data_IF_681146987545
#
_entry.id   IF_681146987545
#
_cell.length_a   1.000
_cell.length_b   1.000
_cell.length_c   1.000
_cell.angle_alpha   90.00
_cell.angle_beta   90.00
_cell.angle_gamma   90.00
#
_symmetry.space_group_name_H-M   'P 1'
#
loop_
_entity.id
_entity.type
_entity.pdbx_description
1 polymer ?
#
# COMPACT_ATOMS: atom_id res chain seq x y z
N UNK A 1 -25.68 -6.04 -1.64
CA UNK A 1 -25.41 -4.47 -0.73
C UNK A 1 -24.12 -4.33 -1.80
N UNK A 2 -23.98 -3.26 -2.57
CA UNK A 2 -22.93 -2.93 -3.50
C UNK A 2 -21.72 -2.50 -2.36
N UNK A 3 -20.84 -3.23 -2.32
CA UNK A 3 -19.53 -3.33 -1.33
C UNK A 3 -18.68 -2.00 -1.67
N UNK A 4 -18.25 -1.11 -0.41
CA UNK A 4 -17.38 -0.07 -1.05
C UNK A 4 -16.35 -0.31 -1.74
N UNK A 5 -15.68 -0.07 -2.96
CA UNK A 5 -14.87 -0.28 -3.30
C UNK A 5 -13.30 0.68 -3.00
N UNK A 6 -12.40 -0.39 -2.26
CA UNK A 6 -11.60 0.67 -1.63
C UNK A 6 -9.74 0.37 -2.76
N UNK A 7 -9.24 0.79 -3.40
CA UNK A 7 -8.60 1.54 -4.28
C UNK A 7 -7.39 1.37 -3.23
N UNK A 8 -6.70 -0.31 -3.19
CA UNK A 8 -5.41 -0.09 -3.04
C UNK A 8 -4.24 -0.62 -3.35
N UNK A 9 -3.60 0.39 -3.71
CA UNK A 9 -2.04 -0.13 -4.54
C UNK A 9 -1.24 -0.49 -3.88
N UNK A 10 -0.08 -1.00 -4.05
CA UNK A 10 0.72 -1.75 -3.52
C UNK A 10 1.86 -0.68 -2.88
N UNK A 11 1.81 0.57 -3.53
CA UNK A 11 2.98 1.45 -2.30
C UNK A 11 2.02 1.77 -1.21
N UNK A 12 0.69 1.75 -1.52
CA UNK A 12 -0.14 2.32 -0.32
C UNK A 12 -0.11 1.07 0.50
N UNK A 13 -0.36 0.11 0.51
CA UNK A 13 -0.38 -1.32 1.50
C UNK A 13 1.24 -1.43 1.80
N UNK A 14 2.57 -1.16 1.19
CA UNK A 14 3.75 -1.02 1.77
C UNK A 14 3.63 0.10 3.07
N UNK A 15 3.51 1.71 2.42
CA UNK A 15 3.61 3.00 3.72
C UNK A 15 2.48 1.77 5.19
N UNK A 16 1.12 1.75 4.47
CA UNK A 16 0.64 1.18 5.94
C UNK A 16 1.71 0.18 6.70
N UNK A 17 2.46 -0.70 6.00
CA UNK A 17 3.12 -1.90 6.38
C UNK A 17 4.67 -0.92 7.14
N UNK A 18 4.91 -0.30 6.21
CA UNK A 18 6.18 0.56 7.20
C UNK A 18 6.04 1.49 8.16
N UNK A 19 4.63 2.46 8.42
CA UNK A 19 4.00 2.91 9.25
C UNK A 19 3.94 2.01 10.55
N UNK A 20 3.04 0.94 10.01
CA UNK A 20 3.31 0.02 11.29
C UNK A 20 4.46 -0.83 11.91
N UNK A 21 5.71 -0.81 11.34
CA UNK A 21 6.70 -1.22 11.46
C UNK A 21 6.79 -2.54 11.54
N UNK A 22 6.18 -3.23 10.84
CA UNK A 22 5.73 -4.84 10.93
C UNK A 22 6.55 -5.49 9.49
N UNK A 23 7.04 -6.82 9.42
CA UNK A 23 7.26 -7.55 8.31
C UNK A 23 5.85 -7.37 6.93
N UNK A 24 6.82 -8.21 6.14
CA UNK A 24 5.66 -8.87 5.21
C UNK A 24 4.51 -9.51 5.42
N UNK A 25 5.29 -11.06 6.44
CA UNK A 25 4.79 -11.93 6.97
C UNK A 25 4.16 -11.88 8.14
N UNK A 26 4.54 -10.83 8.69
CA UNK A 26 3.57 -10.05 10.33
C UNK A 26 2.06 -9.96 9.44
N UNK A 27 2.26 -8.90 8.72
CA UNK A 27 1.21 -8.34 7.84
C UNK A 27 0.05 -9.53 7.14
N UNK A 28 0.78 -10.27 6.65
CA UNK A 28 0.16 -11.50 6.28
C UNK A 28 -1.06 -12.57 6.85
N UNK A 29 -0.31 -12.30 8.78
CA UNK A 29 -0.69 -13.26 9.43
C UNK A 29 -1.67 -12.32 10.29
N UNK A 30 -1.45 -11.18 10.30
CA UNK A 30 -2.39 -10.53 10.78
C UNK A 30 -3.56 -9.78 10.25
N UNK A 31 -3.88 -10.02 8.78
CA UNK A 31 -4.47 -10.18 7.54
C UNK A 31 -5.33 -11.49 7.56
N UNK A 32 -5.05 -12.96 7.75
CA UNK A 32 -4.98 -13.88 7.49
C UNK A 32 -5.47 -13.82 5.76
N UNK A 33 -4.21 -13.41 5.27
CA UNK A 33 -3.90 -13.35 3.50
C UNK A 33 -2.36 -14.17 3.20
N UNK A 34 -2.71 -14.77 2.31
CA UNK A 34 -1.03 -15.39 1.66
C UNK A 34 0.06 -14.61 1.94
N UNK A 35 0.99 -14.59 2.20
CA UNK A 35 2.62 -13.54 2.37
C UNK A 35 2.46 -13.60 0.79
N UNK A 36 2.81 -14.13 0.11
CA UNK A 36 3.29 -14.42 -1.53
C UNK A 36 1.75 -13.41 -2.04
N UNK A 37 0.61 -13.54 -1.77
CA UNK A 37 -0.09 -11.67 -1.79
C UNK A 37 0.29 -10.88 -1.93
N UNK A 38 0.52 -10.91 -0.28
CA UNK A 38 1.49 -9.16 0.13
C UNK A 38 2.51 -9.09 -0.63
N UNK A 39 3.69 -9.86 -1.06
CA UNK A 39 4.53 -10.02 -1.73
C UNK A 39 4.29 -9.21 -3.40
N UNK A 40 3.36 -9.81 -4.05
CA UNK A 40 3.17 -9.45 -5.23
C UNK A 40 2.17 -8.04 -5.72
N UNK A 41 1.51 -8.05 -4.68
CA UNK A 41 0.69 -6.67 -4.95
C UNK A 41 1.38 -5.28 -4.14
N UNK A 42 2.77 -5.36 -3.24
CA UNK A 42 3.58 -4.54 -3.08
C UNK A 42 4.69 -3.99 -4.42
N UNK A 43 4.87 -5.81 -4.94
CA UNK A 43 5.56 -5.16 -6.03
C UNK A 43 4.66 -4.77 -7.58
N UNK A 44 3.61 -4.75 -7.11
CA UNK A 44 2.68 -4.14 -8.58
C UNK A 44 2.57 -5.08 -9.55
N UNK A 45 2.49 -6.37 -9.07
CA UNK A 45 2.72 -7.73 -9.91
C UNK A 45 1.25 -7.87 -10.46
N UNK A 46 0.64 -7.73 -8.96
CA UNK A 46 -1.32 -7.83 -9.28
C UNK A 46 -1.71 -6.87 -8.11
N UNK A 47 -3.07 -7.14 -8.40
CA UNK A 47 -3.86 -6.59 -7.41
C UNK A 47 -4.40 -7.19 -6.44
N UNK A 48 -5.00 -6.52 -5.52
CA UNK A 48 -5.84 -7.00 -4.51
C UNK A 48 -6.96 -7.08 -4.84
N UNK A 49 -7.73 -8.37 -4.38
CA UNK A 49 -9.46 -8.72 -4.64
C UNK A 49 -10.43 -7.41 -3.32
N UNK A 50 -10.90 -6.28 -4.11
CA UNK A 50 -11.87 -6.03 -2.92
C UNK A 50 -12.32 -6.66 -1.28
N UNK A 51 -12.27 -7.77 -1.57
CA UNK A 51 -12.52 -7.90 0.11
C UNK A 51 -10.63 -8.20 0.47
N UNK A 52 -9.50 -8.06 -0.38
CA UNK A 52 -8.46 -8.26 0.62
C UNK A 52 -7.85 -6.85 1.14
N UNK A 53 -8.64 -6.05 -0.05
CA UNK A 53 -9.09 -4.53 0.17
C UNK A 53 -9.53 -4.44 1.45
N UNK A 54 -10.76 -4.16 1.65
CA UNK A 54 -11.23 -4.30 2.57
C UNK A 54 -10.86 -4.92 4.34
N UNK A 55 -10.06 -5.96 4.21
CA UNK A 55 -9.24 -6.23 5.45
C UNK A 55 -8.28 -5.62 5.28
N UNK A 56 -7.43 -5.14 4.80
CA UNK A 56 -6.12 -4.06 5.06
C UNK A 56 -6.97 -2.42 5.37
N UNK A 57 -8.55 -2.33 5.07
CA UNK A 57 -8.80 -0.93 5.84
C UNK A 57 -9.48 -1.32 7.02
N UNK A 58 -10.37 -2.61 7.50
CA UNK A 58 -10.24 -2.92 8.61
C UNK A 58 -8.88 -2.82 9.71
N UNK A 59 -8.08 -3.46 9.51
CA UNK A 59 -6.81 -3.42 10.31
C UNK A 59 -6.35 -1.61 10.35
N UNK A 60 -6.34 -0.85 9.41
CA UNK A 60 -5.65 0.39 9.33
C UNK A 60 -7.37 1.66 9.89
N UNK A 61 -8.19 1.27 9.42
CA UNK A 61 -9.38 2.10 10.30
C UNK A 61 -9.35 2.80 8.85
N UNK A 62 -10.67 3.50 8.01
CA UNK A 62 -11.24 3.86 6.98
C UNK A 62 -10.43 5.39 7.21
N UNK A 63 -10.73 6.35 8.18
CA UNK A 63 -10.23 7.44 8.40
C UNK A 63 -9.24 7.47 8.29
N UNK A 64 -7.63 6.88 8.47
CA UNK A 64 -6.43 6.44 8.46
C UNK A 64 -5.90 5.85 7.17
N UNK A 65 -7.12 4.90 6.38
CA UNK A 65 -6.85 4.78 5.15
C UNK A 65 -6.74 5.57 3.82
N UNK A 66 -8.03 6.75 4.21
CA UNK A 66 -7.90 7.68 3.50
C UNK A 66 -6.76 8.68 3.32
N UNK A 67 -6.23 8.95 4.74
CA UNK A 67 -5.23 9.92 5.07
C UNK A 67 -4.03 9.06 4.76
N UNK A 68 -3.52 8.20 4.78
CA UNK A 68 -2.40 7.63 3.76
C UNK A 68 -2.61 7.78 2.14
N UNK A 69 -3.61 7.84 1.81
CA UNK A 69 -4.46 7.92 0.15
C UNK A 69 -3.06 9.66 -0.15
N UNK A 70 -4.32 10.43 0.66
CA UNK A 70 -4.27 11.87 0.58
C UNK A 70 -2.10 12.08 0.83
N UNK A 71 -1.27 11.25 1.48
CA UNK A 71 0.04 11.29 1.93
C UNK A 71 0.52 11.09 0.44
N UNK A 72 0.33 9.75 -0.20
CA UNK A 72 1.14 9.08 -1.44
C UNK A 72 1.11 10.43 -2.41
N UNK A 73 -0.56 11.01 -2.58
CA UNK A 73 -0.61 11.23 -3.30
C UNK A 73 -0.36 12.91 -3.19
N UNK A 74 -0.04 13.55 -2.51
CA UNK A 74 0.32 15.42 -2.17
C UNK A 74 1.70 15.66 -3.35
N UNK A 75 1.18 16.54 -4.07
CA UNK A 75 2.30 17.01 -5.21
C UNK A 75 3.64 17.29 -4.53
N UNK A 76 4.48 17.48 -3.59
CA UNK A 76 5.16 17.88 -2.90
C UNK A 76 6.23 16.69 -2.23
N UNK A 77 4.97 15.22 -2.45
CA UNK A 77 5.60 13.76 -2.48
C UNK A 77 6.11 13.76 -3.82
N UNK A 78 4.91 13.84 -5.05
CA UNK A 78 5.31 13.32 -6.16
C UNK A 78 6.37 13.76 -6.71
N UNK A 79 7.08 15.09 -6.25
CA UNK A 79 7.86 15.64 -7.07
C UNK A 79 8.80 15.24 -6.41
N UNK A 80 8.84 14.84 -5.31
CA UNK A 80 10.52 14.46 -4.32
C UNK A 80 10.44 12.81 -4.51
N UNK A 81 9.59 12.47 -5.11
CA UNK A 81 9.83 10.90 -6.06
C UNK A 81 10.45 10.90 -7.43
N UNK A 82 9.73 11.71 -7.92
CA UNK A 82 10.33 12.12 -9.64
C UNK A 82 11.71 12.69 -9.44
N UNK A 83 12.12 13.28 -8.49
CA UNK A 83 13.70 13.76 -7.93
C UNK A 83 14.68 12.72 -7.78
N UNK A 84 13.94 11.56 -6.56
CA UNK A 84 14.79 10.48 -6.16
C UNK A 84 15.23 9.37 -7.55
N UNK A 85 13.83 9.45 -8.18
CA UNK A 85 13.84 8.28 -9.25
C UNK A 85 15.11 9.25 -10.22
N UNK A 86 15.06 10.29 -10.89
CA UNK A 86 16.16 10.89 -11.60
C UNK A 86 17.50 10.41 -11.03
N UNK A 87 17.43 10.83 -9.85
CA UNK A 87 18.59 10.65 -9.10
C UNK A 87 19.36 9.33 -9.29
N UNK A 88 18.74 8.19 -9.43
CA UNK A 88 18.83 6.78 -9.11
C UNK A 88 19.46 6.10 -10.92
N UNK A 89 18.21 6.96 -11.81
CA UNK A 89 18.62 6.77 -13.01
C UNK A 89 19.62 7.27 -13.40
N UNK A 90 20.39 8.29 -13.42
CA UNK A 90 21.59 9.18 -13.79
C UNK A 90 22.94 8.62 -12.96
N UNK A 91 22.99 7.62 -12.09
CA UNK A 91 23.96 7.27 -11.21
C UNK A 91 24.04 5.76 -11.86
N UNK A 92 23.45 5.13 -12.87
CA UNK A 92 23.69 3.49 -13.55
C UNK A 92 24.25 3.57 -14.84
#
# INVERSE_FOLDING_TARGET
MHGKKYHLTGDKLRLIRVFANITQKQLSELLGIESRSISTWESGRYNPTAESAAKVVSFVGERNFQRIEAILYDLENVEMMDQLRTKVNNKL
#
